data_IF_892313808975
#
_entry.id   IF_892313808975
#
_cell.length_a   1.000
_cell.length_b   1.000
_cell.length_c   1.000
_cell.angle_alpha   90.00
_cell.angle_beta   90.00
_cell.angle_gamma   90.00
#
_symmetry.space_group_name_H-M   'P 1'
#
loop_
_entity.id
_entity.type
_entity.pdbx_description
1 polymer ?
#
# COMPACT_ATOMS: atom_id res chain seq x y z
N UNK A 1 -3.57 -15.57 7.29
CA UNK A 1 -1.97 -16.02 7.32
C UNK A 1 -1.93 -15.90 6.32
N UNK A 2 -2.26 -16.93 4.85
CA UNK A 2 -1.61 -16.88 3.94
C UNK A 2 -1.29 -15.63 3.15
N UNK A 3 -2.52 -15.03 2.94
CA UNK A 3 -2.43 -13.52 2.58
C UNK A 3 -1.60 -12.62 2.70
N UNK A 4 -1.74 -12.34 4.17
CA UNK A 4 -0.49 -11.74 4.69
C UNK A 4 0.94 -11.90 3.76
N UNK A 5 1.61 -13.09 4.36
CA UNK A 5 2.48 -13.43 3.63
C UNK A 5 2.87 -13.20 2.26
N UNK A 6 1.37 -13.45 1.33
CA UNK A 6 1.80 -12.97 0.07
C UNK A 6 2.22 -11.61 -0.45
N UNK A 7 1.31 -11.11 0.69
CA UNK A 7 1.18 -9.36 0.53
C UNK A 7 3.04 -8.91 0.95
N UNK A 8 3.40 -9.39 1.98
CA UNK A 8 4.93 -9.38 2.20
C UNK A 8 5.97 -9.61 0.92
N UNK A 9 5.94 -10.87 0.26
CA UNK A 9 5.95 -10.97 -0.68
C UNK A 9 6.33 -10.44 -1.82
N UNK A 10 5.07 -9.95 -2.31
CA UNK A 10 4.94 -9.09 -3.13
C UNK A 10 5.45 -7.68 -2.89
N UNK A 11 5.34 -7.03 -1.93
CA UNK A 11 6.08 -5.70 -1.35
C UNK A 11 7.54 -5.97 -1.38
N UNK A 12 8.30 -6.79 -1.16
CA UNK A 12 9.68 -7.19 -0.30
C UNK A 12 10.06 -7.42 -2.22
N UNK A 13 9.84 -8.36 -2.61
CA UNK A 13 10.63 -9.15 -3.62
C UNK A 13 9.94 -8.05 -5.41
N UNK A 14 8.83 -7.70 -5.15
CA UNK A 14 8.62 -6.99 -6.51
C UNK A 14 8.07 -5.41 -6.34
N UNK A 15 7.55 -4.91 -5.33
CA UNK A 15 7.06 -3.61 -5.65
C UNK A 15 7.98 -2.97 -5.28
N UNK A 16 8.92 -3.16 -4.47
CA UNK A 16 9.77 -2.10 -3.73
C UNK A 16 10.96 -2.31 -4.42
N UNK A 17 11.78 -3.53 -5.39
CA UNK A 17 12.66 -3.86 -5.64
C UNK A 17 12.74 -2.86 -7.40
N UNK A 18 10.96 -2.65 -7.64
CA UNK A 18 10.70 -2.08 -9.17
C UNK A 18 10.75 -0.68 -9.03
N UNK A 19 10.44 -0.14 -7.83
CA UNK A 19 10.13 1.23 -7.59
C UNK A 19 12.18 2.17 -7.25
N UNK A 20 12.66 0.66 -6.85
CA UNK A 20 14.17 1.66 -6.62
C UNK A 20 14.68 1.49 -7.83
N UNK A 21 14.19 0.50 -8.62
CA UNK A 21 14.96 0.98 -9.86
C UNK A 21 14.26 1.92 -11.19
N UNK A 22 12.95 1.78 -11.03
CA UNK A 22 12.63 3.45 -11.76
C UNK A 22 13.15 4.64 -10.90
N UNK A 23 13.14 4.75 -9.33
CA UNK A 23 13.81 5.96 -9.07
C UNK A 23 15.32 6.51 -9.70
N UNK A 24 16.05 5.04 -9.98
CA UNK A 24 17.96 5.46 -10.42
C UNK A 24 17.05 5.78 -11.79
N UNK A 25 16.42 5.13 -12.25
CA UNK A 25 15.97 5.29 -13.81
C UNK A 25 16.17 6.97 -14.10
N UNK A 26 15.12 7.64 -13.38
CA UNK A 26 14.52 8.98 -13.16
C UNK A 26 15.55 9.84 -12.76
N UNK A 27 16.18 9.21 -11.32
CA UNK A 27 16.76 10.97 -11.19
C UNK A 27 18.17 11.02 -11.49
N UNK A 28 18.89 9.79 -11.28
CA UNK A 28 20.77 9.06 -12.29
C UNK A 28 20.75 10.33 -13.36
N UNK A 29 19.70 10.32 -14.58
CA UNK A 29 19.81 10.95 -15.63
C UNK A 29 19.77 12.10 -15.52
N UNK A 30 18.55 12.31 -14.86
CA UNK A 30 17.98 13.90 -14.46
C UNK A 30 19.01 14.92 -13.92
N UNK A 31 20.07 14.62 -12.79
CA UNK A 31 21.06 15.51 -12.45
C UNK A 31 22.63 14.43 -12.53
N UNK A 32 22.98 13.76 -13.25
CA UNK A 32 24.34 13.14 -12.89
C UNK A 32 25.31 13.57 -12.03
N UNK A 33 25.66 14.81 -11.77
CA UNK A 33 26.70 15.49 -10.92
C UNK A 33 26.11 16.14 -9.71
N UNK A 34 25.06 15.55 -9.41
CA UNK A 34 24.63 16.33 -8.42
C UNK A 34 24.74 14.98 -7.36
N UNK A 35 24.62 15.48 -5.69
CA UNK A 35 24.70 14.40 -4.76
C UNK A 35 23.46 13.62 -4.69
N UNK A 36 21.96 14.82 -4.94
CA UNK A 36 21.16 14.39 -4.45
C UNK A 36 20.48 13.17 -5.11
N UNK A 37 20.46 12.88 -5.83
CA UNK A 37 20.32 11.33 -6.24
C UNK A 37 20.22 10.35 -4.82
N UNK A 38 21.75 10.10 -5.30
CA UNK A 38 21.78 9.17 -4.54
C UNK A 38 21.76 9.69 -2.68
N UNK A 39 21.28 10.78 -2.45
CA UNK A 39 21.01 11.19 -0.88
C UNK A 39 19.63 10.91 -1.24
N UNK A 40 18.11 10.93 -2.39
CA UNK A 40 17.50 10.34 -2.12
C UNK A 40 17.01 8.85 -2.07
N UNK A 41 17.99 8.10 -2.54
CA UNK A 41 17.84 6.55 -3.01
C UNK A 41 18.28 6.12 -1.55
N UNK A 42 19.78 6.71 -0.30
CA UNK A 42 19.44 6.82 0.25
C UNK A 42 18.25 6.71 1.30
N UNK A 43 17.39 7.48 1.79
CA UNK A 43 16.20 7.74 1.89
C UNK A 43 15.39 6.83 1.97
N UNK A 44 15.23 6.32 0.32
CA UNK A 44 14.55 5.04 0.22
C UNK A 44 14.78 3.72 0.65
N UNK A 45 16.31 3.74 0.45
CA UNK A 45 16.99 2.21 1.08
C UNK A 45 16.04 2.32 2.83
N UNK A 46 16.36 3.47 3.59
CA UNK A 46 15.64 3.04 4.52
C UNK A 46 14.61 2.88 4.64
N UNK A 47 13.95 3.93 4.00
CA UNK A 47 12.59 3.37 3.95
C UNK A 47 12.06 1.77 3.80
N UNK A 48 12.43 1.15 2.74
CA UNK A 48 12.53 -0.21 2.38
C UNK A 48 13.05 -1.18 3.71
N UNK A 49 14.26 -0.86 4.37
CA UNK A 49 14.54 -1.40 5.62
C UNK A 49 13.68 -1.29 6.87
N UNK A 50 12.54 -0.44 7.12
CA UNK A 50 11.47 0.39 7.83
C UNK A 50 10.25 -1.26 7.89
N UNK A 51 9.81 -0.94 6.78
CA UNK A 51 9.05 -1.85 5.78
C UNK A 51 9.57 -3.78 6.41
N UNK A 52 11.01 -3.52 5.91
CA UNK A 52 11.34 -5.25 6.46
C UNK A 52 11.29 -5.46 7.68
N UNK A 53 11.31 -4.51 8.21
CA UNK A 53 11.54 -4.88 9.95
C UNK A 53 10.15 -5.17 10.16
N UNK A 54 8.79 -3.97 10.41
CA UNK A 54 7.67 -3.99 10.33
C UNK A 54 6.88 -5.42 10.26
N UNK A 55 6.89 -5.84 8.93
CA UNK A 55 7.09 -7.05 8.11
C UNK A 55 7.20 -8.56 8.89
N UNK A 56 8.74 -8.57 9.48
CA UNK A 56 9.26 -9.15 10.23
C UNK A 56 8.30 -9.43 11.61
N UNK A 57 8.41 -8.24 12.30
CA UNK A 57 7.79 -8.07 13.75
C UNK A 57 6.32 -8.99 13.32
N UNK A 58 5.26 -8.35 12.52
CA UNK A 58 4.19 -8.98 12.20
C UNK A 58 4.46 -10.14 11.90
N UNK A 59 4.89 -10.83 11.10
CA UNK A 59 5.27 -12.63 11.05
C UNK A 59 5.90 -12.78 12.09
N UNK A 60 6.27 -12.62 13.12
CA UNK A 60 6.78 -13.03 14.22
C UNK A 60 5.23 -12.72 15.62
N UNK A 61 4.41 -12.14 14.93
CA UNK A 61 2.92 -12.14 15.87
C UNK A 61 3.10 -11.39 16.40
N UNK A 62 4.43 -9.95 17.10
CA UNK A 62 4.19 -8.90 17.32
C UNK A 62 3.31 -7.97 17.50
N UNK A 63 1.76 -7.85 17.12
CA UNK A 63 0.77 -6.93 16.78
C UNK A 63 0.74 -5.69 17.82
N UNK A 64 1.26 -5.42 18.86
CA UNK A 64 1.17 -4.75 20.25
C UNK A 64 1.98 -3.19 19.79
N UNK A 65 2.76 -3.10 19.23
CA UNK A 65 3.93 -1.88 18.89
C UNK A 65 4.08 -1.15 17.38
N UNK A 66 2.73 -1.78 16.55
CA UNK A 66 3.00 -1.37 15.30
C UNK A 66 2.65 0.02 15.16
N UNK A 67 1.53 1.04 15.59
CA UNK A 67 0.64 2.43 14.99
C UNK A 67 2.24 2.93 15.22
N UNK A 68 3.41 3.31 15.90
CA UNK A 68 4.23 3.93 15.65
C UNK A 68 5.47 3.86 14.41
N UNK A 69 5.41 2.09 14.44
CA UNK A 69 6.11 1.63 12.68
C UNK A 69 5.28 2.45 11.61
N UNK A 70 4.41 2.37 11.47
CA UNK A 70 3.16 2.28 9.99
C UNK A 70 3.42 4.33 9.95
N UNK A 71 3.80 5.16 11.12
CA UNK A 71 3.65 6.58 10.94
C UNK A 71 5.50 6.92 10.27
N UNK A 72 6.04 6.46 11.34
CA UNK A 72 7.73 6.18 10.31
C UNK A 72 8.12 6.01 9.29
N UNK A 73 7.34 4.87 8.95
CA UNK A 73 6.96 4.05 7.34
C UNK A 73 6.68 5.51 6.59
N UNK A 74 4.95 5.90 6.69
CA UNK A 74 4.85 7.18 6.26
C UNK A 74 5.36 8.07 6.11
N UNK A 75 6.16 8.83 7.17
CA UNK A 75 6.98 9.98 7.29
C UNK A 75 8.32 9.63 6.47
N UNK A 76 8.86 8.55 6.20
CA UNK A 76 9.66 8.11 4.74
C UNK A 76 9.25 8.98 3.94
N UNK A 77 8.37 7.97 3.45
CA UNK A 77 7.60 7.75 2.04
C UNK A 77 7.32 9.74 1.95
N UNK A 78 6.79 10.57 2.74
CA UNK A 78 6.48 11.77 2.45
C UNK A 78 8.08 12.81 2.61
N UNK A 79 8.71 12.34 3.30
CA UNK A 79 10.07 12.82 3.14
C UNK A 79 10.72 12.61 1.41
N UNK A 80 10.95 11.26 0.82
CA UNK A 80 11.08 11.47 -0.14
C UNK A 80 10.74 11.90 -1.21
N UNK A 81 9.12 12.29 -0.85
CA UNK A 81 8.38 12.86 -1.87
C UNK A 81 8.89 14.54 -2.04
N UNK A 82 8.60 14.99 -0.75
CA UNK A 82 9.60 16.26 -0.81
C UNK A 82 10.93 16.43 -1.21
N UNK A 83 11.39 15.73 -1.02
CA UNK A 83 12.68 15.60 -1.89
C UNK A 83 12.89 16.22 -2.78
N UNK A 84 12.02 14.63 -3.92
CA UNK A 84 12.23 14.80 -5.30
C UNK A 84 11.34 16.08 -5.58
N UNK A 85 9.76 16.97 -4.98
CA UNK A 85 9.76 18.11 -5.40
C UNK A 85 10.27 19.38 -5.32
N UNK A 86 10.86 18.94 -4.24
CA UNK A 86 12.18 19.95 -3.82
C UNK A 86 13.24 20.39 -4.67
N UNK A 87 13.90 19.11 -4.84
CA UNK A 87 15.40 19.46 -6.18
C UNK A 87 15.07 19.04 -7.66
N UNK A 88 13.70 18.86 -7.87
CA UNK A 88 13.43 18.66 -8.90
C UNK A 88 11.57 18.56 -9.30
N UNK A 89 11.97 20.26 -9.48
CA UNK A 89 10.68 20.97 -9.82
C UNK A 89 10.58 21.14 -11.30
N UNK A 90 8.77 20.86 -11.96
CA UNK A 90 8.49 20.88 -13.06
C UNK A 90 9.22 21.93 -14.32
N UNK A 91 9.05 22.56 -13.75
CA UNK A 91 9.93 23.75 -14.24
C UNK A 91 11.25 23.61 -14.95
N UNK A 92 12.07 22.67 -14.15
CA UNK A 92 13.45 22.74 -14.87
C UNK A 92 13.23 21.50 -15.45
N UNK A 93 12.63 20.80 -16.06
CA UNK A 93 12.14 19.91 -16.26
C UNK A 93 11.83 19.64 -18.16
N UNK A 94 11.66 20.92 -18.37
CA UNK A 94 11.01 21.45 -19.90
C UNK A 94 11.94 21.30 -20.59
N UNK A 95 13.12 21.01 -20.44
CA UNK A 95 14.17 21.01 -21.76
C UNK A 95 14.61 19.60 -22.15
N UNK A 96 13.86 18.14 -21.59
CA UNK A 96 14.25 16.98 -21.78
C UNK A 96 12.82 15.82 -21.32
N UNK A 97 12.30 15.97 -22.34
CA UNK A 97 10.48 15.89 -22.06
C UNK A 97 10.52 14.12 -21.57
N UNK A 98 11.57 13.30 -21.76
CA UNK A 98 11.42 11.79 -21.31
C UNK A 98 11.82 11.94 -19.56
N UNK A 99 12.99 12.63 -19.14
CA UNK A 99 12.81 12.52 -17.77
C UNK A 99 12.22 13.38 -16.97
N UNK A 100 10.88 13.92 -17.26
CA UNK A 100 9.79 14.69 -17.13
C UNK A 100 8.87 13.46 -16.75
N UNK A 101 8.85 13.01 -17.41
CA UNK A 101 7.85 11.56 -17.65
C UNK A 101 8.47 10.54 -16.89
N UNK A 102 9.40 10.48 -16.59
CA UNK A 102 9.88 9.28 -15.67
C UNK A 102 9.63 9.57 -14.56
N UNK A 103 10.37 11.18 -14.16
CA UNK A 103 9.82 11.56 -12.60
C UNK A 103 8.48 11.72 -12.33
N UNK A 104 7.11 12.09 -13.05
CA UNK A 104 6.04 11.94 -12.81
C UNK A 104 5.17 10.39 -12.42
N UNK A 105 6.32 9.73 -13.24
CA UNK A 105 5.63 8.29 -12.94
C UNK A 105 5.87 7.49 -11.53
N UNK A 106 7.45 7.85 -11.31
CA UNK A 106 8.18 7.79 -10.11
C UNK A 106 7.54 8.15 -8.48
N UNK A 107 6.83 9.78 -9.21
CA UNK A 107 5.81 9.91 -7.53
C UNK A 107 4.36 9.58 -7.73
N UNK A 108 4.05 8.95 -8.80
CA UNK A 108 2.85 8.25 -9.47
C UNK A 108 2.81 6.87 -8.48
N UNK A 109 4.10 6.24 -8.52
CA UNK A 109 4.73 4.63 -8.01
C UNK A 109 4.81 5.08 -6.37
N UNK A 110 4.92 6.55 -5.98
CA UNK A 110 5.78 6.63 -4.42
C UNK A 110 4.35 6.73 -4.09
N UNK A 111 3.21 7.72 -4.67
CA UNK A 111 2.01 7.74 -3.89
C UNK A 111 0.88 6.11 -3.76
N UNK A 112 1.03 5.36 -5.40
CA UNK A 112 0.59 3.73 -4.95
C UNK A 112 1.37 3.01 -3.87
N UNK A 113 2.74 3.11 -3.91
CA UNK A 113 3.31 2.42 -2.48
C UNK A 113 2.60 2.72 -1.59
N UNK A 114 2.58 4.09 -1.11
CA UNK A 114 1.68 4.74 0.19
C UNK A 114 0.75 4.45 0.57
N UNK A 115 -0.45 4.24 -1.09
CA UNK A 115 -2.06 3.40 -0.50
C UNK A 115 -2.01 2.39 -0.34
N UNK A 116 -1.31 1.50 -1.33
CA UNK A 116 -1.14 0.14 -1.03
C UNK A 116 -0.95 -0.59 0.52
N UNK A 117 0.86 0.25 0.90
CA UNK A 117 0.76 0.05 2.44
C UNK A 117 -0.60 0.56 3.46
N UNK A 118 -0.74 1.43 3.66
CA UNK A 118 -2.00 1.98 4.37
C UNK A 118 -2.89 0.85 4.24
N UNK A 119 -3.82 0.91 3.26
CA UNK A 119 -4.64 -0.05 2.59
C UNK A 119 -4.29 -2.13 3.73
N UNK A 120 -2.98 -1.69 3.61
CA UNK A 120 -2.48 -2.89 4.40
C UNK A 120 -2.41 -3.10 5.89
N UNK A 121 -2.02 -1.84 6.43
CA UNK A 121 -2.17 -1.61 7.19
C UNK A 121 -3.95 -1.45 8.24
N UNK A 122 -4.56 -0.59 7.34
CA UNK A 122 -6.00 -1.07 7.36
C UNK A 122 -6.74 -2.19 7.85
N UNK A 123 -5.74 -3.08 6.64
CA UNK A 123 -7.01 -4.54 6.84
C UNK A 123 -6.40 -5.70 7.73
N UNK A 124 -5.15 -4.92 8.38
CA UNK A 124 -4.87 -6.17 9.85
C UNK A 124 -5.18 -4.96 11.39
N UNK A 125 -5.40 -4.09 11.35
CA UNK A 125 -6.25 -3.59 12.37
C UNK A 125 -7.24 -3.51 12.55
N UNK A 126 -8.76 -3.56 11.29
CA UNK A 126 -9.27 -3.78 11.36
C UNK A 126 -10.25 -5.23 11.14
N UNK A 127 -9.40 -6.22 10.83
CA UNK A 127 -9.74 -7.32 9.96
C UNK A 127 -9.04 -8.52 11.13
N UNK A 128 -7.77 -8.50 11.37
CA UNK A 128 -6.88 -9.52 11.80
C UNK A 128 -6.77 -9.23 13.56
N UNK A 129 -6.30 -8.05 13.39
CA UNK A 129 -6.16 -7.87 15.26
C UNK A 129 -7.24 -8.54 15.90
N UNK A 130 -8.84 -7.84 15.60
CA UNK A 130 -9.77 -8.41 16.49
C UNK A 130 -10.14 -10.18 16.46
N UNK A 131 -9.76 -10.55 15.01
CA UNK A 131 -9.87 -11.77 14.83
C UNK A 131 -9.19 -12.90 15.66
N UNK A 132 -7.68 -12.43 15.83
CA UNK A 132 -6.91 -13.04 16.65
C UNK A 132 -6.84 -12.90 18.04
N UNK A 133 -7.59 -11.51 18.92
CA UNK A 133 -7.84 -11.53 20.02
C UNK A 133 -8.77 -12.56 20.49
N UNK A 134 -10.14 -12.43 19.58
CA UNK A 134 -10.85 -13.22 19.90
C UNK A 134 -10.67 -15.03 20.31
N UNK A 135 -9.63 -15.46 19.46
CA UNK A 135 -9.50 -16.54 19.76
C UNK A 135 -8.82 -17.07 20.88
N UNK A 136 -8.51 -15.96 22.05
CA UNK A 136 -7.96 -16.45 23.64
C UNK A 136 -8.82 -16.39 24.62
N UNK A 137 -10.39 -15.94 24.23
CA UNK A 137 -11.38 -15.90 25.35
C UNK A 137 -12.58 -16.61 24.79
N UNK A 138 -12.60 -17.53 25.12
CA UNK A 138 -13.87 -18.39 25.41
C UNK A 138 -14.60 -17.74 27.15
N UNK A 139 -15.24 -16.75 27.17
CA UNK A 139 -16.53 -16.06 27.45
C UNK A 139 -17.13 -14.61 26.93
N UNK A 140 -18.57 -15.32 26.71
CA UNK A 140 -19.47 -14.75 26.62
C UNK A 140 -19.15 -12.85 27.01
N UNK A 141 -19.49 -12.08 26.24
CA UNK A 141 -19.45 -10.41 26.51
C UNK A 141 -20.46 -10.58 24.89
N UNK A 142 -21.64 -9.77 25.26
CA UNK A 142 -22.22 -9.15 24.11
C UNK A 142 -21.77 -7.40 24.62
N UNK A 143 -20.79 -7.44 23.28
CA UNK A 143 -20.55 -6.04 23.11
C UNK A 143 -21.55 -5.87 21.83
N UNK A 144 -22.51 -4.95 22.00
CA UNK A 144 -23.41 -3.79 20.40
C UNK A 144 -22.23 -3.16 20.25
N UNK A 145 -21.60 -3.73 18.83
CA UNK A 145 -21.15 -2.88 17.67
C UNK A 145 -21.85 -2.35 17.39
N UNK A 146 -21.25 -1.34 16.84
CA UNK A 146 -22.15 -0.42 15.71
C UNK A 146 -22.09 -1.09 14.85
N UNK A 147 -23.15 -0.90 13.85
CA UNK A 147 -23.92 -1.69 13.05
C UNK A 147 -22.91 -1.81 11.88
N UNK A 148 -22.17 -2.23 11.49
CA UNK A 148 -20.92 -2.41 10.19
C UNK A 148 -21.99 -3.26 9.77
N UNK A 149 -22.26 -3.22 8.47
CA UNK A 149 -23.15 -3.89 7.65
C UNK A 149 -21.98 -5.28 7.51
N UNK A 150 -22.93 -6.34 7.39
CA UNK A 150 -22.21 -7.33 7.24
C UNK A 150 -21.67 -7.62 5.50
N UNK A 151 -20.67 -8.26 5.47
CA UNK A 151 -20.41 -8.02 3.91
C UNK A 151 -21.18 -8.95 3.16
N UNK A 152 -21.70 -8.76 1.88
CA UNK A 152 -22.33 -10.41 1.09
C UNK A 152 -21.81 -11.39 0.57
N UNK A 153 -22.17 -11.95 0.48
CA UNK A 153 -21.56 -13.93 -0.16
C UNK A 153 -21.14 -13.24 -1.85
N UNK A 154 -21.05 -12.27 -2.22
CA UNK A 154 -20.59 -12.16 -3.24
C UNK A 154 -19.75 -10.96 -3.42
N UNK A 155 -19.98 -9.89 -1.96
CA UNK A 155 -18.98 -8.88 -1.77
C UNK A 155 -17.97 -9.71 -1.32
N UNK A 156 -17.75 -10.89 -0.45
CA UNK A 156 -16.41 -11.41 0.02
C UNK A 156 -16.31 -12.34 -1.29
N UNK A 157 -16.66 -12.66 -2.16
CA UNK A 157 -16.22 -13.76 -3.21
C UNK A 157 -15.52 -12.54 -3.96
N UNK A 158 -15.59 -11.06 -4.63
CA UNK A 158 -14.78 -9.99 -4.80
C UNK A 158 -13.80 -9.82 -4.13
N UNK A 159 -13.94 -9.95 -3.09
CA UNK A 159 -12.95 -9.41 -1.75
C UNK A 159 -11.74 -10.15 -1.94
N UNK A 160 -12.15 -11.84 -1.72
CA UNK A 160 -11.08 -12.91 -1.91
C UNK A 160 -10.25 -12.92 -3.67
N UNK A 161 -10.69 -11.94 -4.51
CA UNK A 161 -10.09 -12.22 -5.46
C UNK A 161 -9.53 -10.64 -5.67
N UNK A 162 -10.01 -9.67 -4.87
CA UNK A 162 -8.90 -8.55 -4.88
C UNK A 162 -8.10 -8.75 -3.93
N UNK A 163 -8.03 -9.37 -2.94
CA UNK A 163 -6.94 -9.83 -2.09
C UNK A 163 -6.05 -10.76 -2.90
N UNK A 164 -6.42 -11.72 -3.87
CA UNK A 164 -5.77 -12.29 -5.16
C UNK A 164 -4.75 -11.91 -5.62
N UNK A 165 -5.22 -10.29 -5.71
CA UNK A 165 -3.89 -9.43 -6.78
C UNK A 165 -4.71 -9.16 -8.13
N UNK A 166 -6.25 -9.89 -8.48
CA UNK A 166 -6.81 -10.03 -9.92
C UNK A 166 -7.17 -8.42 -9.64
N UNK A 167 -6.90 -7.82 -11.40
CA UNK A 167 -7.85 -6.84 -11.58
C UNK A 167 -8.87 -6.82 -11.52
N UNK A 168 -9.97 -6.19 -11.97
CA UNK A 168 -11.14 -5.73 -12.23
C UNK A 168 -11.70 -6.56 -12.98
N UNK A 169 -11.19 -6.55 -14.78
CA UNK A 169 -11.49 -7.72 -15.74
C UNK A 169 -11.10 -9.00 -15.17
N UNK A 170 -10.26 -9.28 -14.77
CA UNK A 170 -9.77 -10.96 -14.33
C UNK A 170 -11.10 -11.53 -12.75
N UNK A 171 -11.34 -10.35 -12.28
CA UNK A 171 -12.63 -10.64 -11.23
C UNK A 171 -13.57 -11.36 -11.63
N UNK A 172 -14.07 -10.09 -13.10
CA UNK A 172 -15.53 -10.11 -13.79
C UNK A 172 -15.47 -11.40 -14.38
N UNK A 173 -14.37 -11.80 -15.23
CA UNK A 173 -13.88 -13.56 -16.19
C UNK A 173 -14.66 -14.25 -14.74
N UNK A 174 -13.98 -14.33 -13.88
CA UNK A 174 -13.57 -15.34 -12.78
C UNK A 174 -14.45 -15.73 -12.40
N UNK A 175 -15.63 -14.43 -11.95
CA UNK A 175 -16.59 -14.87 -10.83
C UNK A 175 -18.34 -14.35 -12.03
N UNK A 176 -17.87 -14.30 -13.34
CA UNK A 176 -19.15 -14.43 -14.45
C UNK A 176 -19.68 -13.81 -14.51
N UNK A 177 -19.10 -12.36 -14.43
CA UNK A 177 -20.05 -10.82 -13.81
C UNK A 177 -19.47 -9.75 -14.81
N UNK A 178 -20.22 -8.72 -14.61
CA UNK A 178 -19.38 -7.42 -15.23
C UNK A 178 -18.68 -6.74 -14.70
N UNK A 179 -17.36 -6.31 -15.37
CA UNK A 179 -16.39 -5.16 -14.96
C UNK A 179 -17.48 -4.12 -14.07
N UNK A 180 -18.18 -3.49 -14.38
CA UNK A 180 -18.60 -2.55 -13.74
C UNK A 180 -19.86 -3.07 -12.28
N UNK A 181 -19.95 -4.29 -12.51
CA UNK A 181 -20.21 -5.42 -11.12
C UNK A 181 -19.34 -5.35 -10.24
N UNK A 182 -18.21 -5.80 -10.49
CA UNK A 182 -17.18 -5.73 -9.78
C UNK A 182 -16.82 -4.20 -9.30
N UNK A 183 -16.62 -3.03 -9.80
CA UNK A 183 -16.85 -1.70 -9.28
C UNK A 183 -17.28 -1.38 -8.35
N UNK A 184 -18.57 -1.70 -8.44
CA UNK A 184 -19.92 -1.74 -7.89
C UNK A 184 -19.54 -2.35 -6.10
N UNK A 185 -19.24 -3.80 -6.32
CA UNK A 185 -18.84 -4.34 -4.93
C UNK A 185 -17.89 -3.88 -4.49
N UNK A 186 -16.83 -3.47 -5.29
CA UNK A 186 -15.23 -3.03 -4.46
C UNK A 186 -16.02 -1.52 -3.65
N UNK A 187 -16.70 -1.19 -4.37
CA UNK A 187 -16.81 0.25 -3.40
C UNK A 187 -17.76 0.07 -2.25
N UNK A 188 -19.04 -0.76 -2.34
CA UNK A 188 -20.04 -1.25 -1.42
C UNK A 188 -18.80 -2.40 -0.02
N UNK A 189 -17.83 -2.71 -0.51
CA UNK A 189 -16.87 -3.45 0.68
C UNK A 189 -16.00 -2.16 1.05
N UNK A 190 -15.55 -1.14 0.58
CA UNK A 190 -15.01 0.05 0.80
C UNK A 190 -15.79 1.06 2.04
N UNK A 191 -17.15 0.75 1.55
CA UNK A 191 -18.23 1.64 2.52
C UNK A 191 -18.16 0.69 3.88
N UNK A 192 -18.49 -0.38 3.79
CA UNK A 192 -18.91 -1.33 4.84
C UNK A 192 -18.26 -1.86 5.38
N UNK A 193 -16.66 -1.93 5.04
CA UNK A 193 -15.46 -1.86 5.79
C UNK A 193 -14.76 -0.59 6.66
N UNK A 194 -15.55 0.67 6.41
CA UNK A 194 -15.01 1.96 6.61
C UNK A 194 -13.54 2.05 5.86
N UNK A 195 -13.36 1.97 4.95
CA UNK A 195 -12.07 2.29 4.53
C UNK A 195 -11.64 3.22 3.57
N UNK A 196 -11.95 4.92 4.13
CA UNK A 196 -12.39 6.14 3.56
C UNK A 196 -10.81 6.01 2.81
N UNK A 197 -11.11 5.99 1.95
CA UNK A 197 -9.92 6.97 0.44
C UNK A 197 -10.07 8.26 0.66
N UNK A 198 -9.12 8.89 1.18
CA UNK A 198 -8.61 10.19 1.58
C UNK A 198 -8.07 10.49 -0.30
N UNK A 199 -8.95 10.46 -1.17
CA UNK A 199 -9.08 10.89 -2.01
C UNK A 199 -10.10 12.42 -2.42
N UNK A 200 -9.50 13.13 -2.03
CA UNK A 200 -10.08 14.70 -2.10
C UNK A 200 -8.85 15.48 -2.61
#
# INVERSE_FOLDING_TARGET
>A
QQYLRNAHTYFLDFRLPHLRRSLIEALLPADPSSKIPMLILRCYDEFVEEIRIHIEHENAGMYEEHTQDDQRITDKLTEIKSLIIKYYPSQTIGQNGTVTYQLINVMSDLWHTEQDFSDHCAIEDNILRPALTNTSSSHLYQVETPETEALSERERDVLIQVVNGLSNKEIADKLCISVHTVITHRKNITRKLNIHSTAG
#
